data_IF_703489371042
#
_entry.id   IF_703489371042
#
_cell.length_a   1.000
_cell.length_b   1.000
_cell.length_c   1.000
_cell.angle_alpha   90.00
_cell.angle_beta   90.00
_cell.angle_gamma   90.00
#
_symmetry.space_group_name_H-M   'P 1'
#
loop_
_entity.id
_entity.type
_entity.pdbx_description
1 polymer ?
#
# COMPACT_ATOMS: atom_id res chain seq x y z
N UNK A 1 -3.51 10.60 -10.61
CA UNK A 1 -3.21 11.03 -9.83
C UNK A 1 -3.31 10.43 -8.18
N UNK A 2 -1.62 10.15 -7.58
CA UNK A 2 -2.12 9.78 -5.98
C UNK A 2 -1.71 10.59 -5.56
N UNK A 3 -2.39 10.99 -3.96
CA UNK A 3 -2.00 11.60 -2.75
C UNK A 3 -1.66 10.24 -2.10
N UNK A 4 -0.53 10.73 -1.32
CA UNK A 4 -0.17 9.89 0.08
C UNK A 4 0.25 11.01 1.38
N UNK A 5 -0.69 11.33 2.09
CA UNK A 5 -0.36 12.10 3.15
C UNK A 5 -0.94 11.15 4.79
N UNK A 6 -0.20 12.25 5.64
CA UNK A 6 -0.25 11.18 7.15
C UNK A 6 -1.55 11.42 7.57
N UNK A 7 -1.97 10.81 8.23
CA UNK A 7 -3.57 10.89 8.78
C UNK A 7 -3.48 10.99 10.16
N UNK A 8 -4.04 10.65 11.28
CA UNK A 8 -4.19 10.87 12.68
C UNK A 8 -3.83 9.81 12.95
N UNK A 9 -3.30 9.65 14.16
CA UNK A 9 -2.26 7.82 14.66
C UNK A 9 -1.17 7.26 13.68
N UNK A 10 -0.56 8.39 13.02
CA UNK A 10 0.27 8.06 11.98
C UNK A 10 0.22 7.36 10.70
N UNK A 11 -1.18 6.98 10.39
CA UNK A 11 -1.65 6.19 9.57
C UNK A 11 -1.19 7.06 8.12
N UNK A 12 -0.70 6.62 7.05
CA UNK A 12 -0.88 6.81 5.33
C UNK A 12 -2.51 6.83 4.82
N UNK A 13 -2.76 8.04 4.43
CA UNK A 13 -4.19 7.80 3.54
C UNK A 13 -3.51 8.23 2.06
N UNK A 14 -4.08 7.02 1.15
CA UNK A 14 -4.10 6.94 -0.41
C UNK A 14 -5.15 7.25 -0.93
N UNK A 15 -5.02 8.16 -1.49
CA UNK A 15 -6.18 8.70 -2.44
C UNK A 15 -5.60 9.06 -4.26
N UNK A 16 -7.16 8.50 -4.96
CA UNK A 16 -6.58 8.54 -6.49
C UNK A 16 -6.79 7.26 -6.83
N UNK A 17 -5.49 7.44 -7.74
CA UNK A 17 -5.01 6.06 -8.66
C UNK A 17 -3.43 6.19 -8.22
N UNK A 18 -3.29 4.85 -8.13
CA UNK A 18 -2.20 4.16 -7.84
C UNK A 18 -1.66 3.69 -9.56
N UNK A 19 -1.29 4.23 -9.94
CA UNK A 19 -0.79 4.05 -11.42
C UNK A 19 0.70 3.69 -12.11
N UNK A 20 1.03 3.24 -13.14
CA UNK A 20 2.28 3.21 -13.28
C UNK A 20 3.07 4.56 -13.50
N UNK A 21 2.75 5.44 -13.64
CA UNK A 21 2.94 7.10 -13.54
C UNK A 21 3.38 7.76 -12.49
N UNK A 22 3.00 6.75 -11.16
CA UNK A 22 3.24 7.64 -9.87
C UNK A 22 3.89 6.49 -8.96
N UNK A 23 4.81 5.21 -9.54
CA UNK A 23 5.67 4.41 -8.90
C UNK A 23 6.78 5.72 -8.01
N UNK A 24 6.91 6.20 -8.73
CA UNK A 24 8.81 7.02 -8.33
C UNK A 24 8.18 7.44 -7.19
N UNK A 25 7.47 8.79 -6.92
CA UNK A 25 6.48 9.03 -5.94
C UNK A 25 6.31 7.88 -5.02
N UNK A 26 5.99 6.82 -4.97
CA UNK A 26 5.23 5.64 -4.29
C UNK A 26 6.44 5.27 -3.41
N UNK A 27 7.39 5.39 -4.66
CA UNK A 27 8.72 4.06 -3.93
C UNK A 27 9.52 5.20 -2.96
N UNK A 28 9.55 6.74 -3.79
CA UNK A 28 10.53 7.69 -1.96
C UNK A 28 9.57 7.71 -0.83
N UNK A 29 8.29 7.33 -0.40
CA UNK A 29 7.30 7.18 0.82
C UNK A 29 7.61 5.36 1.12
N UNK A 30 7.56 4.70 0.55
CA UNK A 30 7.00 3.62 1.00
C UNK A 30 8.02 2.69 1.62
N UNK A 31 9.60 2.74 0.30
CA UNK A 31 10.74 2.45 0.80
C UNK A 31 11.07 3.17 1.98
N UNK A 32 11.22 4.14 2.17
CA UNK A 32 11.72 5.12 3.59
C UNK A 32 10.96 4.82 4.63
N UNK A 33 9.71 3.60 4.73
CA UNK A 33 9.51 3.11 5.96
C UNK A 33 10.18 2.60 6.56
N UNK A 34 10.56 2.67 8.19
CA UNK A 34 11.25 1.77 8.64
C UNK A 34 10.90 1.18 10.01
N UNK A 35 9.15 0.76 10.37
CA UNK A 35 8.92 0.23 10.75
C UNK A 35 7.28 -0.20 10.47
N UNK A 36 6.22 -1.00 10.73
CA UNK A 36 5.11 -1.07 10.67
C UNK A 36 4.15 -0.04 10.17
N UNK A 37 3.04 0.27 9.48
CA UNK A 37 2.15 1.38 9.07
C UNK A 37 0.71 0.85 9.01
N UNK A 38 -0.09 1.77 8.77
CA UNK A 38 -1.31 1.23 8.86
C UNK A 38 -1.68 2.27 7.19
N UNK A 39 -2.14 1.76 6.72
CA UNK A 39 -2.27 2.44 5.04
C UNK A 39 -3.74 2.01 4.79
N UNK A 40 -4.15 3.54 4.48
CA UNK A 40 -5.83 3.70 4.68
C UNK A 40 -6.35 4.03 2.59
N UNK A 41 -6.84 2.71 2.41
CA UNK A 41 -7.18 2.86 1.07
C UNK A 41 -8.49 3.41 0.29
N UNK A 42 -9.25 4.07 1.38
CA UNK A 42 -10.68 4.34 1.69
C UNK A 42 -10.70 5.56 0.42
N UNK A 43 -10.06 6.26 0.00
CA UNK A 43 -9.64 7.44 -1.29
C UNK A 43 -8.91 6.47 -2.18
N UNK A 44 -8.79 5.11 -2.16
CA UNK A 44 -7.80 4.67 -3.59
C UNK A 44 -8.83 3.98 -4.24
N UNK A 45 -9.10 4.30 -5.54
CA UNK A 45 -9.85 4.11 -6.28
C UNK A 45 -9.24 3.00 -7.58
N UNK A 46 -8.02 3.05 -7.68
CA UNK A 46 -7.53 1.92 -8.86
C UNK A 46 -6.16 1.69 -8.01
N UNK A 47 -5.23 0.30 -8.72
CA UNK A 47 -3.93 0.14 -7.98
C UNK A 47 -3.36 -0.58 -9.76
N UNK A 48 -2.27 -0.63 -9.72
CA UNK A 48 -2.11 -1.05 -11.09
C UNK A 48 -0.42 -2.12 -10.83
N UNK A 49 -0.21 -2.76 -11.70
CA UNK A 49 0.65 -4.12 -11.14
C UNK A 49 1.77 -3.18 -10.18
N UNK A 50 2.29 -2.30 -11.44
CA UNK A 50 3.22 -1.74 -10.98
C UNK A 50 3.38 -1.03 -10.06
N UNK A 51 1.98 -0.63 -9.27
CA UNK A 51 1.78 -0.20 -7.71
C UNK A 51 1.62 -1.28 -6.45
N UNK A 52 1.14 -2.34 -7.03
CA UNK A 52 1.35 -3.52 -6.10
C UNK A 52 2.92 -3.69 -6.15
N UNK A 53 3.45 -3.71 -6.87
CA UNK A 53 5.77 -4.08 -6.92
C UNK A 53 6.00 -3.59 -5.74
N UNK A 54 5.39 -1.88 -5.48
CA UNK A 54 6.23 -1.04 -4.76
C UNK A 54 5.42 -1.59 -3.31
N UNK A 55 4.38 -2.05 -3.53
CA UNK A 55 3.84 -1.97 -1.83
C UNK A 55 4.58 -3.44 -1.61
N UNK A 56 4.66 -4.57 -2.29
CA UNK A 56 5.08 -5.35 -1.90
C UNK A 56 6.67 -5.46 -1.81
N UNK A 57 7.58 -4.37 -2.02
CA UNK A 57 8.99 -4.23 -2.04
C UNK A 57 8.75 -3.60 -0.53
N UNK A 58 7.90 -3.10 -0.33
CA UNK A 58 7.61 -2.45 1.05
C UNK A 58 7.79 -3.23 1.95
N UNK A 59 6.56 -4.07 1.62
CA UNK A 59 6.15 -5.13 2.94
C UNK A 59 7.63 -5.91 3.24
N UNK A 60 8.06 -6.58 1.63
CA UNK A 60 9.01 -7.60 1.92
C UNK A 60 10.46 -6.79 2.80
N UNK A 61 11.25 -5.84 2.69
CA UNK A 61 11.99 -4.79 3.62
C UNK A 61 11.42 -4.80 4.81
N UNK A 62 9.98 -4.53 5.29
CA UNK A 62 9.76 -4.48 6.60
C UNK A 62 9.88 -5.51 7.19
N UNK A 63 9.25 -6.54 6.47
CA UNK A 63 9.19 -8.36 7.11
C UNK A 63 10.75 -8.69 7.77
N UNK A 64 11.98 -8.13 6.72
CA UNK A 64 13.04 -8.49 7.47
C UNK A 64 13.17 -8.06 8.67
N UNK A 65 12.53 -6.84 9.05
CA UNK A 65 12.33 -6.16 10.33
C UNK A 65 11.67 -6.71 11.50
N UNK A 66 10.59 -7.44 11.12
CA UNK A 66 9.82 -7.86 12.05
C UNK A 66 8.71 -6.78 12.05
N UNK A 67 8.39 -6.28 11.20
CA UNK A 67 7.25 -5.32 10.97
C UNK A 67 6.38 -6.09 9.81
N UNK A 68 5.01 -5.33 9.60
CA UNK A 68 4.33 -5.10 9.01
C UNK A 68 3.27 -4.36 8.18
N UNK A 69 3.20 -4.08 6.62
CA UNK A 69 2.03 -2.99 6.53
C UNK A 69 0.39 -3.57 6.42
N UNK A 70 -0.54 -2.98 7.36
CA UNK A 70 -1.65 -3.53 7.60
C UNK A 70 -2.17 -2.21 6.48
N UNK A 71 -3.61 -2.81 5.67
CA UNK A 71 -4.59 -2.36 4.61
C UNK A 71 -5.70 -2.49 5.01
N UNK A 72 -6.50 -1.19 5.65
CA UNK A 72 -8.08 -1.46 6.08
C UNK A 72 -8.22 0.10 5.15
N UNK A 73 -9.53 -0.72 4.68
CA UNK A 73 -10.27 0.34 3.76
C UNK A 73 -10.34 -0.26 2.57
N UNK A 74 -10.18 -1.37 2.23
CA UNK A 74 -10.06 -1.41 0.79
C UNK A 74 -11.22 -2.02 0.56
N UNK A 75 -11.33 -1.39 -0.84
CA UNK A 75 -12.81 -1.16 -1.74
C UNK A 75 -12.54 -2.80 -2.00
N UNK A 76 -13.57 -3.44 -2.59
CA UNK A 76 -13.67 -5.03 -3.31
C UNK A 76 -12.73 -4.74 -4.37
N UNK A 77 -12.82 -4.51 -5.52
CA UNK A 77 -12.39 -4.22 -6.44
C UNK A 77 -10.72 -4.71 -6.22
N UNK A 78 -10.31 -3.88 -5.38
CA UNK A 78 -8.80 -3.52 -4.91
C UNK A 78 -8.86 -5.02 -4.58
N UNK A 79 -9.46 -5.48 -3.86
CA UNK A 79 -9.34 -6.25 -2.34
C UNK A 79 -9.38 -8.07 -3.76
N UNK A 80 -9.71 -7.31 -4.65
CA UNK A 80 -9.92 -8.50 -5.76
C UNK A 80 -8.47 -8.75 -6.38
N UNK A 81 -7.97 -7.99 -6.59
CA UNK A 81 -6.50 -7.78 -7.10
C UNK A 81 -5.77 -8.30 -6.34
N UNK A 82 -5.95 -8.10 -5.44
CA UNK A 82 -4.85 -8.36 -4.28
C UNK A 82 -4.86 -10.34 -4.09
N UNK A 83 -6.47 -10.36 -3.94
CA UNK A 83 -6.39 -11.91 -3.70
C UNK A 83 -6.41 -12.93 -5.18
N UNK A 84 -6.38 -12.17 -6.26
CA UNK A 84 -5.94 -12.64 -7.09
C UNK A 84 -4.67 -13.02 -7.48
N UNK A 85 -3.97 -12.03 -7.21
CA UNK A 85 -2.79 -12.31 -7.14
C UNK A 85 -1.82 -12.91 -6.17
N UNK A 86 -2.49 -13.44 -5.37
CA UNK A 86 -2.02 -14.17 -4.15
C UNK A 86 -1.22 -13.09 -3.23
N UNK A 87 -1.67 -12.01 -2.92
CA UNK A 87 -0.69 -10.67 -1.89
C UNK A 87 -1.43 -10.45 -0.80
N UNK A 88 -3.08 -11.34 -1.04
CA UNK A 88 -3.66 -11.33 0.25
C UNK A 88 -3.20 -11.80 1.42
N UNK A 89 -2.22 -13.13 1.06
CA UNK A 89 -1.29 -14.14 1.99
C UNK A 89 -0.16 -13.00 2.65
N UNK A 90 0.35 -11.94 1.73
CA UNK A 90 1.48 -11.46 2.52
C UNK A 90 1.51 -10.01 2.99
N UNK A 91 -0.02 -9.43 3.12
CA UNK A 91 -0.44 -8.20 3.60
C UNK A 91 -1.17 -8.33 4.86
N UNK A 92 -1.52 -7.61 5.94
CA UNK A 92 -2.03 -8.00 6.87
C UNK A 92 -3.89 -6.91 6.07
N UNK A 93 -4.76 -7.67 6.07
CA UNK A 93 -5.89 -6.39 5.11
C UNK A 93 -7.10 -6.76 6.18
N UNK A 94 -7.29 -5.57 6.84
CA UNK A 94 -8.29 -5.94 7.32
C UNK A 94 -9.68 -5.51 7.21
#
# INVERSE_FOLDING_TARGET
MLEIREGSNHDLILTGRFDASQVEKARGVFLSLNEGKTLDFSGLDYISSAGLGVLLAAQKRLSQRGHKLRLVNVNNHIRDVFRFSGFDQIFEIA
#
